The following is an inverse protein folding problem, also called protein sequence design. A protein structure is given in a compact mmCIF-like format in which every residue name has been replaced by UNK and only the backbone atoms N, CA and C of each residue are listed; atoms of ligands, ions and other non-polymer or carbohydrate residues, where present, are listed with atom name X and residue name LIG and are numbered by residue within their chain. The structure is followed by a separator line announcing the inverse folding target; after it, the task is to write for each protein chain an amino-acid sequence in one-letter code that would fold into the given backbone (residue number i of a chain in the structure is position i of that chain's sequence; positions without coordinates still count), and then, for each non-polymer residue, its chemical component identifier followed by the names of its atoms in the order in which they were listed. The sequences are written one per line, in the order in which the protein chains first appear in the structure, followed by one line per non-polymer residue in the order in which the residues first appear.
data_IF_413591553785
#
_entry.id   IF_413591553785
#
_cell.length_a   1.000
_cell.length_b   1.000
_cell.length_c   1.000
_cell.angle_alpha   90.00
_cell.angle_beta   90.00
_cell.angle_gamma   90.00
#
_symmetry.space_group_name_H-M   'P 1'
#
loop_
_entity.id
_entity.type
_entity.pdbx_description
1 polymer ?
#
# COMPACT_ATOMS: atom_id res chain seq x y z
N UNK A 1 -0.83 11.80 -16.36
CA UNK A 1 -0.81 11.25 -15.33
C UNK A 1 -0.86 9.68 -15.00
N UNK A 2 -0.27 9.39 -14.26
CA UNK A 2 0.42 7.79 -13.93
C UNK A 2 -0.43 8.07 -12.72
N UNK A 3 -1.53 7.39 -12.82
CA UNK A 3 -2.76 6.71 -11.47
C UNK A 3 -1.58 5.73 -11.04
N UNK A 4 -1.12 6.40 -9.28
CA UNK A 4 -0.36 5.27 -8.87
C UNK A 4 -1.52 4.59 -8.24
N UNK A 5 -1.28 3.18 -7.56
CA UNK A 5 -2.30 2.54 -7.09
C UNK A 5 -2.03 1.71 -5.81
N UNK A 6 -2.82 1.98 -5.11
CA UNK A 6 -2.81 1.42 -3.21
C UNK A 6 -3.73 -0.60 -3.81
N UNK A 7 -3.12 -1.79 -3.15
CA UNK A 7 -3.76 -2.48 -3.15
C UNK A 7 -3.58 -2.47 -1.64
N UNK A 8 -5.02 -2.74 -0.92
CA UNK A 8 -5.31 -3.13 0.44
C UNK A 8 -5.30 -4.81 0.26
N UNK A 9 -4.59 -5.55 0.93
CA UNK A 9 -4.98 -7.21 1.09
C UNK A 9 -5.88 -7.28 2.53
N UNK A 10 -7.07 -7.92 2.68
CA UNK A 10 -7.78 -8.39 3.45
C UNK A 10 -7.63 -9.95 3.95
N UNK A 11 -8.06 -10.54 4.88
CA UNK A 11 -7.29 -12.44 5.12
C UNK A 11 -8.11 -13.16 3.76
N UNK A 12 -8.72 -12.79 3.02
CA UNK A 12 -8.95 -13.42 1.64
C UNK A 12 -8.87 -12.64 0.05
N UNK A 13 -8.85 -11.22 0.32
CA UNK A 13 -9.11 -11.01 -0.69
C UNK A 13 -8.19 -9.72 -1.05
N UNK A 14 -7.74 -8.68 -2.44
CA UNK A 14 -7.44 -8.33 -2.60
C UNK A 14 -8.44 -6.94 -3.04
N UNK A 15 -8.42 -5.52 -2.87
CA UNK A 15 -9.10 -4.50 -2.95
C UNK A 15 -8.20 -3.52 -3.68
N UNK A 16 -8.46 -2.82 -4.44
CA UNK A 16 -8.44 -1.72 -5.63
C UNK A 16 -8.58 -0.32 -5.04
N UNK A 17 -7.75 0.87 -5.02
CA UNK A 17 -8.09 2.19 -4.24
C UNK A 17 -6.90 2.85 -5.56
N UNK A 18 -7.94 4.26 -5.79
CA UNK A 18 -6.92 4.99 -6.72
C UNK A 18 -6.74 5.94 -5.50
N UNK A 19 -5.45 6.32 -5.97
CA UNK A 19 -4.97 7.36 -5.07
C UNK A 19 -4.84 8.38 -5.45
N UNK A 20 -6.08 9.31 -5.49
CA UNK A 20 -7.00 10.72 -5.89
C UNK A 20 -5.10 12.07 -5.06
N UNK A 21 -5.45 12.92 -5.73
CA UNK A 21 -4.67 13.88 -5.33
C UNK A 21 -5.25 14.34 -4.17
N UNK A 22 -6.25 14.79 -3.95
CA UNK A 22 -7.52 15.52 -3.40
C UNK A 22 -6.77 15.08 -1.63
N UNK A 23 -6.25 13.55 -1.44
CA UNK A 23 -5.64 12.98 -0.32
C UNK A 23 -4.57 13.60 0.12
N UNK A 24 -3.82 14.32 -0.90
CA UNK A 24 -2.60 15.19 -0.51
C UNK A 24 -2.22 15.85 0.81
N UNK A 25 -3.54 16.91 0.63
CA UNK A 25 -3.43 17.62 1.51
C UNK A 25 -3.93 17.48 3.08
N UNK A 26 -4.00 15.64 3.35
CA UNK A 26 -4.80 15.14 4.65
C UNK A 26 -3.48 14.75 4.36
N UNK A 27 -2.58 13.91 3.78
CA UNK A 27 -1.23 12.97 3.63
C UNK A 27 -0.28 14.31 4.88
N UNK A 28 -0.23 15.58 3.63
CA UNK A 28 0.55 16.98 4.90
C UNK A 28 -0.01 17.21 6.02
N UNK A 29 -1.45 17.15 6.08
CA UNK A 29 -1.82 17.66 7.36
C UNK A 29 -1.73 16.81 8.48
N UNK A 30 -1.44 15.13 8.34
CA UNK A 30 -1.77 14.10 8.88
C UNK A 30 -0.10 14.20 9.95
N UNK A 31 1.04 15.01 8.76
CA UNK A 31 2.80 14.32 9.36
C UNK A 31 2.83 15.48 9.85
N UNK A 32 1.84 16.88 9.93
CA UNK A 32 2.30 17.92 10.61
C UNK A 32 1.63 17.65 12.13
N UNK A 33 0.77 16.89 12.19
CA UNK A 33 -0.45 16.95 13.29
C UNK A 33 0.75 15.71 14.31
N UNK A 34 1.24 14.86 13.22
CA UNK A 34 2.32 13.91 13.92
C UNK A 34 3.90 14.71 14.57
N UNK A 35 4.14 15.15 13.78
CA UNK A 35 5.55 16.02 14.27
C UNK A 35 5.54 15.98 15.69
N UNK A 36 6.30 15.40 16.55
CA UNK A 36 7.02 15.29 17.73
C UNK A 36 5.60 14.88 18.72
N UNK A 37 4.61 14.54 18.48
CA UNK A 37 3.34 14.14 18.80
C UNK A 37 3.60 12.55 19.45
N UNK A 38 3.11 11.74 20.37
CA UNK A 38 2.27 10.75 20.33
C UNK A 38 1.65 10.22 19.19
N UNK A 39 1.98 9.00 18.41
CA UNK A 39 1.50 8.40 17.67
C UNK A 39 -0.42 8.81 17.66
N UNK A 40 -0.99 9.65 16.86
CA UNK A 40 -2.35 10.37 16.05
C UNK A 40 -2.88 9.08 15.72
N UNK A 41 -4.08 8.49 16.39
CA UNK A 41 -4.90 7.71 15.31
C UNK A 41 -5.64 8.29 14.03
N UNK A 42 -5.23 8.50 13.00
CA UNK A 42 -5.17 9.42 11.64
C UNK A 42 -6.38 8.30 11.09
N UNK A 43 -7.84 8.61 10.73
CA UNK A 43 -8.53 7.46 9.92
C UNK A 43 -7.92 7.92 8.25
N UNK A 44 -7.81 6.58 7.54
CA UNK A 44 -7.18 6.16 6.30
C UNK A 44 -5.77 6.04 6.54
N UNK A 45 -4.77 5.53 7.43
CA UNK A 45 -3.27 5.88 7.39
C UNK A 45 -2.76 4.62 6.25
N UNK A 46 -3.53 3.81 6.02
CA UNK A 46 -3.04 3.03 4.97
C UNK A 46 -3.27 3.89 3.45
N UNK A 47 -3.97 4.48 2.95
CA UNK A 47 -4.29 5.57 1.94
C UNK A 47 -2.81 6.55 2.38
N UNK A 48 -2.73 7.11 3.42
CA UNK A 48 -1.32 7.97 3.72
C UNK A 48 -0.27 7.44 3.37
N UNK A 49 -0.36 6.37 4.02
CA UNK A 49 1.41 5.74 3.58
C UNK A 49 1.59 5.54 2.43
N UNK A 50 0.52 5.20 1.67
CA UNK A 50 0.72 4.96 0.20
C UNK A 50 1.14 6.08 -1.02
N UNK A 51 0.57 7.80 -0.56
CA UNK A 51 0.59 8.86 -0.98
C UNK A 51 2.03 9.20 -0.80
N UNK A 52 2.97 9.01 0.91
CA UNK A 52 3.89 9.28 1.01
C UNK A 52 5.06 8.34 0.83
N UNK A 53 4.67 7.17 0.03
CA UNK A 53 5.97 6.83 -0.55
C UNK A 53 5.50 6.81 -2.24
N UNK A 54 4.86 7.26 -2.55
CA UNK A 54 4.73 7.65 -3.94
C UNK A 54 5.40 9.18 -3.85
N UNK A 55 5.53 9.50 -3.29
CA UNK A 55 6.69 10.47 -3.63
C UNK A 55 7.82 10.61 -3.75
N UNK A 56 8.50 8.72 -3.56
CA UNK A 56 9.68 8.62 -3.76
C UNK A 56 9.71 7.84 -4.64
N UNK A 57 8.80 7.73 -5.45
CA UNK A 57 8.77 6.96 -7.24
C UNK A 57 8.94 8.11 -8.28
N UNK A 58 9.94 7.81 -9.19
CA UNK A 58 9.87 8.48 -10.57
C UNK A 58 8.51 8.36 -11.25
N UNK A 59 7.73 9.51 -11.56
CA UNK A 59 6.13 9.24 -12.24
C UNK A 59 6.55 8.46 -13.94
N UNK A 60 7.91 8.19 -13.88
CA UNK A 60 8.17 7.10 -15.33
C UNK A 60 8.18 5.86 -15.13
N UNK A 61 8.05 5.30 -13.61
CA UNK A 61 7.82 4.36 -13.30
C UNK A 61 6.56 3.43 -13.12
N UNK A 62 5.77 2.39 -13.94
CA UNK A 62 4.57 2.07 -13.17
C UNK A 62 5.13 1.26 -11.59
N UNK A 63 3.87 1.77 -10.57
CA UNK A 63 3.89 1.33 -9.48
C UNK A 63 2.69 1.17 -9.07
N UNK A 64 3.02 0.15 -7.33
CA UNK A 64 1.50 -0.44 -6.95
C UNK A 64 2.08 -0.19 -5.77
N UNK A 65 1.66 0.13 -4.31
CA UNK A 65 1.76 -0.36 -3.26
C UNK A 65 0.78 -1.44 -2.76
N UNK A 66 1.22 -2.56 -2.14
CA UNK A 66 0.28 -3.97 -1.37
C UNK A 66 0.64 -3.76 0.02
N UNK A 67 -0.75 -3.21 0.74
CA UNK A 67 -0.60 -3.27 2.10
C UNK A 67 -0.78 -4.81 2.49
N UNK A 68 -0.18 -5.26 3.15
CA UNK A 68 -0.48 -7.02 3.51
C UNK A 68 -0.68 -6.73 5.31
N UNK A 69 -0.47 -5.68 5.94
CA UNK A 69 -0.32 -6.13 7.76
C UNK A 69 -1.30 -6.78 8.33
N UNK A 70 -2.70 -7.20 7.77
CA UNK A 70 -3.69 -7.70 7.56
C UNK A 70 -3.57 -9.42 7.74
N UNK A 71 -2.93 -9.66 6.35
CA UNK A 71 -2.80 -10.49 5.93
C UNK A 71 -1.90 -11.81 6.50
N UNK A 72 -0.77 -11.18 6.78
CA UNK A 72 0.52 -11.75 6.34
C UNK A 72 0.82 -12.92 8.12
N UNK A 73 -0.24 -13.04 8.66
CA UNK A 73 0.08 -13.28 9.81
C UNK A 73 -1.20 -14.02 10.26
N UNK A 74 -1.94 -15.71 11.07
CA UNK A 74 -3.23 -15.80 11.26
C UNK A 74 -2.67 -15.99 12.40
N UNK A 75 -3.73 -15.27 13.85
CA UNK A 75 -3.58 -15.41 14.95
C UNK A 75 -4.03 -16.73 15.48
N UNK A 76 -5.47 -17.37 15.04
CA UNK A 76 -5.40 -18.67 15.45
C UNK A 76 -4.34 -19.81 15.34
N UNK A 77 -3.83 -19.39 14.24
CA UNK A 77 -2.81 -20.97 13.95
C UNK A 77 -0.75 -20.60 14.35
N UNK A 78 -1.39 -19.15 15.20
CA UNK A 78 0.26 -18.66 15.18
C UNK A 78 1.03 -18.64 14.82
N UNK A 79 0.92 -18.70 12.97
CA UNK A 79 2.21 -18.78 11.90
C UNK A 79 1.44 -17.73 11.10
N UNK A 80 2.41 -17.72 9.98
CA UNK A 80 2.89 -17.18 8.66
C UNK A 80 1.74 -17.54 7.49
N UNK A 81 1.42 -16.62 7.38
CA UNK A 81 0.14 -17.35 5.75
C UNK A 81 1.29 -17.33 4.50
N UNK A 82 1.86 -16.51 4.44
CA UNK A 82 2.56 -16.74 2.95
C UNK A 82 1.74 -16.04 1.75
N UNK A 83 0.97 -15.37 2.36
CA UNK A 83 -0.17 -14.37 1.51
C UNK A 83 0.97 -13.75 0.43
N UNK A 84 0.93 -13.52 -0.71
CA UNK A 84 1.33 -12.40 -1.90
C UNK A 84 2.37 -12.72 -2.61
N UNK A 85 3.20 -14.66 -2.06
CA UNK A 85 4.03 -14.79 -2.80
C UNK A 85 3.48 -15.57 -4.03
N UNK A 86 2.36 -16.28 -3.85
CA UNK A 86 1.49 -16.99 -5.54
C UNK A 86 1.04 -15.71 -6.43
N UNK A 87 0.41 -14.45 -5.87
CA UNK A 87 0.27 -13.31 -6.67
C UNK A 87 1.20 -12.18 -7.52
N UNK A 88 2.36 -12.85 -7.06
CA UNK A 88 3.60 -11.95 -7.39
C UNK A 88 4.64 -13.10 -8.25
N UNK A 89 4.45 -14.14 -8.16
CA UNK A 89 4.45 -15.23 -8.69
C UNK A 89 4.23 -15.72 -10.07
N UNK A 90 2.64 -14.65 -10.08
CA UNK A 90 1.48 -15.21 -11.33
C UNK A 90 1.85 -13.95 -11.88
N UNK A 91 2.04 -12.83 -10.83
CA UNK A 91 1.94 -11.38 -11.67
C UNK A 91 3.30 -11.60 -12.93
N UNK A 92 4.82 -11.64 -12.05
CA UNK A 92 5.62 -12.33 -13.02
C UNK A 92 5.87 -12.86 -14.34
N UNK A 93 5.66 -13.66 -14.01
CA UNK A 93 5.10 -15.11 -15.33
C UNK A 93 4.25 -14.70 -16.35
N UNK A 94 3.21 -13.68 -16.11
CA UNK A 94 2.41 -13.03 -16.94
C UNK A 94 2.90 -11.80 -17.30
N UNK A 95 4.00 -11.57 -16.67
CA UNK A 95 4.56 -10.26 -17.66
C UNK A 95 6.44 -10.38 -17.60
N UNK A 96 7.09 -11.45 -18.75
CA UNK A 96 7.88 -11.88 -18.83
C UNK A 96 9.05 -10.70 -19.32
N UNK A 97 8.04 -10.23 -20.20
CA UNK A 97 9.24 -8.58 -20.98
C UNK A 97 9.48 -7.44 -20.16
N UNK A 98 9.74 -7.22 -18.72
CA UNK A 98 10.17 -6.34 -18.22
C UNK A 98 11.59 -6.46 -17.94
N UNK A 99 12.73 -6.77 -19.06
CA UNK A 99 14.24 -7.00 -19.06
C UNK A 99 14.14 -5.48 -19.43
#
# INVERSE_FOLDING_TARGET
MQDGLLVLAFPLYLWEYRLREKYLDAMYWSLELSYGKPIVEISGGAIIAALFLKQFVNEKVQWIHINLAGSVWNEKKRSTTGFGVATLVEWILKNPSQK
#
